data_IF_419815908925
#
_entry.id   IF_419815908925
#
_cell.length_a   1.000
_cell.length_b   1.000
_cell.length_c   1.000
_cell.angle_alpha   90.00
_cell.angle_beta   90.00
_cell.angle_gamma   90.00
#
_symmetry.space_group_name_H-M   'P 1'
#
loop_
_entity.id
_entity.type
_entity.pdbx_description
1 polymer ?
#
# COMPACT_ATOMS: atom_id res chain seq x y z
N UNK A 1 -56.30 -1.39 -44.39
CA UNK A 1 -56.04 -0.17 -44.03
C UNK A 1 -55.71 -0.38 -42.10
N UNK A 2 -54.75 -1.53 -41.73
CA UNK A 2 -54.65 -1.57 -40.66
C UNK A 2 -53.41 -3.03 -40.59
N UNK A 3 -52.05 -2.14 -40.67
CA UNK A 3 -51.16 -3.05 -40.77
C UNK A 3 -49.46 -2.26 -40.89
N UNK A 4 -50.11 -1.08 -40.30
CA UNK A 4 -48.33 -0.13 -39.77
C UNK A 4 -48.15 0.04 -38.30
N UNK A 5 -49.10 -0.29 -37.86
CA UNK A 5 -48.65 0.59 -36.05
C UNK A 5 -47.78 -0.24 -34.77
N UNK A 6 -47.78 -1.40 -35.27
CA UNK A 6 -47.09 -2.53 -34.65
C UNK A 6 -45.46 -2.68 -34.71
N UNK A 7 -44.72 -1.93 -36.19
CA UNK A 7 -43.53 -2.41 -36.23
C UNK A 7 -42.52 -1.21 -35.78
N UNK A 8 -43.34 -0.11 -35.49
CA UNK A 8 -42.89 1.15 -34.47
C UNK A 8 -42.64 0.96 -33.26
N UNK A 9 -43.85 0.73 -32.30
CA UNK A 9 -43.20 0.08 -30.95
C UNK A 9 -42.29 -1.35 -30.71
N UNK A 10 -42.41 -1.97 -31.22
CA UNK A 10 -41.56 -2.78 -31.70
C UNK A 10 -39.77 -2.50 -31.45
N UNK A 11 -39.39 -1.63 -32.67
CA UNK A 11 -38.14 -1.04 -32.52
C UNK A 11 -37.73 -0.33 -31.41
N UNK A 12 -39.03 0.32 -30.71
CA UNK A 12 -38.46 1.33 -29.77
C UNK A 12 -38.45 0.58 -28.69
N UNK A 13 -38.86 -0.29 -28.16
CA UNK A 13 -38.32 -1.51 -27.21
C UNK A 13 -37.25 -2.03 -27.16
N UNK A 14 -37.05 -2.51 -28.78
CA UNK A 14 -35.76 -2.68 -28.84
C UNK A 14 -34.54 -1.75 -28.39
N UNK A 15 -34.57 -0.49 -29.34
CA UNK A 15 -33.88 0.63 -28.67
C UNK A 15 -33.37 1.04 -27.35
N UNK A 16 -34.67 0.81 -26.80
CA UNK A 16 -34.67 0.81 -25.25
C UNK A 16 -33.81 0.01 -24.34
N UNK A 17 -34.21 -1.10 -24.98
CA UNK A 17 -33.31 -2.19 -24.17
C UNK A 17 -31.55 -2.47 -24.45
N UNK A 18 -31.18 -1.72 -25.72
CA UNK A 18 -29.87 -1.43 -25.95
C UNK A 18 -29.51 -0.32 -25.45
N UNK A 19 -30.05 0.75 -25.25
CA UNK A 19 -29.79 1.76 -24.41
C UNK A 19 -28.98 1.59 -22.60
N UNK A 20 -30.34 0.59 -21.94
CA UNK A 20 -30.45 -0.05 -20.58
C UNK A 20 -29.10 -1.14 -20.58
N UNK A 21 -28.90 -1.29 -21.51
CA UNK A 21 -27.24 -2.78 -21.72
C UNK A 21 -26.18 -1.71 -21.53
N UNK A 22 -26.39 -0.96 -22.48
CA UNK A 22 -25.02 -0.07 -22.48
C UNK A 22 -25.03 0.99 -21.46
N UNK A 23 -26.05 1.73 -20.78
CA UNK A 23 -25.76 2.06 -19.54
C UNK A 23 -25.95 1.22 -18.44
N UNK A 24 -25.83 -0.24 -18.06
CA UNK A 24 -25.40 -0.76 -17.33
C UNK A 24 -23.96 -1.24 -17.29
N UNK A 25 -23.81 -1.38 -18.97
CA UNK A 25 -22.70 -1.62 -19.05
C UNK A 25 -21.30 -0.77 -18.48
N UNK A 26 -21.91 0.70 -18.87
CA UNK A 26 -21.27 1.61 -18.74
C UNK A 26 -21.13 2.31 -17.14
N UNK A 27 -22.31 1.85 -16.62
CA UNK A 27 -22.16 1.82 -15.13
C UNK A 27 -21.46 0.99 -14.22
N UNK A 28 -21.51 -0.46 -14.89
CA UNK A 28 -20.50 -1.53 -14.58
C UNK A 28 -18.48 -0.68 -15.07
N UNK A 29 -18.57 -0.64 -15.64
CA UNK A 29 -17.43 0.17 -15.59
C UNK A 29 -16.81 1.36 -14.81
N UNK A 30 -18.15 2.39 -14.73
CA UNK A 30 -17.48 3.11 -13.75
C UNK A 30 -17.39 2.76 -11.87
N UNK A 31 -17.80 1.70 -11.63
CA UNK A 31 -17.61 0.77 -10.32
C UNK A 31 -16.83 0.07 -10.64
N UNK A 32 -15.41 -0.05 -11.67
CA UNK A 32 -14.26 -0.70 -11.60
C UNK A 32 -13.51 -0.36 -10.95
N UNK A 33 -13.36 0.90 -11.24
CA UNK A 33 -12.53 2.17 -10.84
C UNK A 33 -11.32 2.33 -9.36
N UNK A 34 -12.59 1.74 -8.68
CA UNK A 34 -11.62 1.94 -7.18
C UNK A 34 -11.99 0.44 -6.28
N UNK A 35 -10.73 -0.01 -7.52
CA UNK A 35 -10.19 -1.26 -6.73
C UNK A 35 -8.75 -1.69 -6.61
N UNK A 36 -8.12 -0.63 -6.77
CA UNK A 36 -6.76 -0.49 -6.71
C UNK A 36 -5.98 0.12 -5.83
N UNK A 37 -4.96 -0.41 -4.84
CA UNK A 37 -4.27 -0.48 -3.92
C UNK A 37 -3.24 0.72 -3.95
N UNK A 38 -3.49 1.50 -4.28
CA UNK A 38 -2.67 2.75 -4.34
C UNK A 38 -2.32 4.05 -3.17
N UNK A 39 -1.05 4.22 -2.48
CA UNK A 39 -0.50 4.79 -1.48
C UNK A 39 0.46 4.79 -0.99
N UNK A 40 0.73 5.70 -0.06
CA UNK A 40 2.17 5.68 0.78
C UNK A 40 2.17 4.86 2.00
N UNK A 41 3.30 3.92 1.97
CA UNK A 41 3.55 3.08 3.01
C UNK A 41 4.31 3.74 4.30
N UNK A 42 4.26 4.16 5.58
CA UNK A 42 5.21 4.17 6.29
C UNK A 42 5.36 3.36 7.02
N UNK A 43 6.52 3.40 7.52
CA UNK A 43 7.88 2.01 8.40
C UNK A 43 8.16 2.76 9.47
N UNK A 44 7.48 1.89 10.96
CA UNK A 44 7.92 2.85 12.80
C UNK A 44 9.33 1.68 12.49
N UNK A 45 9.37 0.68 13.33
CA UNK A 45 10.39 0.11 14.57
C UNK A 45 10.99 -0.98 13.50
N UNK A 46 10.36 -0.84 12.07
CA UNK A 46 10.91 -2.35 10.92
C UNK A 46 12.47 -1.09 10.19
N UNK A 47 11.93 0.10 10.15
CA UNK A 47 13.32 0.54 9.51
C UNK A 47 13.92 1.74 10.61
N UNK A 48 15.18 1.90 9.81
CA UNK A 48 16.03 2.92 10.82
C UNK A 48 15.56 4.08 10.65
N UNK A 49 15.60 4.96 11.53
CA UNK A 49 15.06 6.38 12.00
C UNK A 49 15.37 6.80 10.25
N UNK A 50 17.09 7.36 9.50
CA UNK A 50 17.32 7.48 8.59
C UNK A 50 16.47 7.11 7.38
N UNK A 51 16.06 5.73 7.41
CA UNK A 51 15.12 5.39 6.29
C UNK A 51 13.66 5.31 6.11
N UNK A 52 13.04 6.19 7.17
CA UNK A 52 11.97 6.39 7.67
C UNK A 52 11.38 7.30 6.35
N UNK A 53 10.31 7.39 6.25
CA UNK A 53 9.57 8.23 5.46
C UNK A 53 9.24 9.61 6.09
N UNK A 54 8.99 10.73 5.24
CA UNK A 54 8.65 11.68 5.89
C UNK A 54 7.61 12.15 4.69
N UNK A 55 6.44 12.94 4.55
CA UNK A 55 5.54 13.30 3.63
C UNK A 55 5.53 14.70 4.45
N UNK A 56 5.68 15.55 3.91
CA UNK A 56 4.90 17.18 4.04
C UNK A 56 4.00 17.45 2.79
N UNK A 57 2.64 17.20 3.17
CA UNK A 57 1.59 17.60 2.51
C UNK A 57 1.79 18.57 1.79
N UNK A 58 1.61 20.10 2.13
CA UNK A 58 1.89 21.30 1.82
C UNK A 58 3.67 21.69 1.79
N UNK A 59 4.25 21.25 0.70
CA UNK A 59 5.71 22.16 0.49
C UNK A 59 6.06 23.89 0.43
N UNK A 60 7.33 23.79 1.05
CA UNK A 60 7.61 25.48 1.22
C UNK A 60 7.27 26.39 0.10
N UNK A 61 6.37 27.28 0.21
CA UNK A 61 5.58 28.19 -0.70
C UNK A 61 4.49 27.52 -1.23
N UNK A 62 3.38 26.30 -0.57
CA UNK A 62 2.20 26.06 -0.69
C UNK A 62 1.58 26.18 0.77
N UNK A 63 1.99 26.36 1.45
CA UNK A 63 1.58 26.99 2.95
C UNK A 63 -0.02 27.84 2.73
N UNK A 64 -0.57 27.23 3.74
CA UNK A 64 -1.98 27.80 3.36
C UNK A 64 -2.68 27.98 4.95
N UNK A 65 -2.91 29.25 5.17
CA UNK A 65 -4.06 29.64 6.14
C UNK A 65 -5.37 29.41 6.04
N UNK A 66 -6.16 28.86 7.44
CA UNK A 66 -7.21 28.38 7.23
C UNK A 66 -7.73 29.61 8.43
N UNK A 67 -9.21 29.71 7.79
CA UNK A 67 -9.54 31.05 8.61
C UNK A 67 -11.53 30.79 9.28
N UNK A 68 -11.33 29.79 8.45
CA UNK A 68 -12.87 29.31 9.25
C UNK A 68 -12.84 28.00 8.79
N UNK A 69 -12.48 26.85 8.41
CA UNK A 69 -12.28 25.74 8.39
C UNK A 69 -11.30 25.15 8.18
N UNK A 70 -10.91 23.92 9.12
CA UNK A 70 -10.03 23.04 8.15
C UNK A 70 -10.21 21.30 8.29
N UNK A 71 -9.90 20.71 6.80
CA UNK A 71 -10.41 19.69 7.38
C UNK A 71 -8.88 18.47 5.85
N UNK A 72 -8.90 17.67 7.34
CA UNK A 72 -8.00 16.88 6.62
C UNK A 72 -8.79 15.04 6.58
N UNK A 73 -8.80 14.49 5.57
CA UNK A 73 -9.76 13.35 5.17
C UNK A 73 -8.27 12.24 4.49
N UNK A 74 -7.97 11.00 5.15
CA UNK A 74 -7.20 9.98 4.13
C UNK A 74 -7.91 8.96 4.74
N UNK A 75 -7.84 8.04 4.14
CA UNK A 75 -8.21 6.22 4.15
C UNK A 75 -6.86 6.17 5.07
N UNK A 76 -6.73 5.68 6.07
CA UNK A 76 -5.51 4.27 6.95
C UNK A 76 -5.63 3.25 7.06
N UNK A 77 -4.75 2.44 6.73
CA UNK A 77 -4.57 0.65 7.18
C UNK A 77 -3.43 0.83 7.67
N UNK A 78 -3.37 -0.24 8.76
CA UNK A 78 -2.82 -0.63 9.62
C UNK A 78 -1.75 -1.59 9.03
N UNK A 79 -0.67 -1.78 9.12
CA UNK A 79 0.54 -2.34 8.42
C UNK A 79 1.34 -3.26 9.67
N UNK A 80 1.48 -3.33 10.68
CA UNK A 80 2.15 -3.77 11.63
C UNK A 80 1.54 -3.38 12.98
N UNK A 81 0.62 -4.30 13.09
CA UNK A 81 0.19 -3.84 15.03
C UNK A 81 0.87 -3.81 15.97
N UNK A 82 2.11 -4.09 15.99
CA UNK A 82 3.04 -4.37 17.11
C UNK A 82 4.10 -2.71 17.13
N UNK A 83 3.79 -1.94 15.73
CA UNK A 83 4.47 -0.49 15.46
C UNK A 83 3.69 0.71 16.05
N UNK A 84 3.64 1.36 17.58
CA UNK A 84 2.81 1.99 17.81
C UNK A 84 3.67 3.20 17.38
N UNK A 85 2.88 4.84 17.66
CA UNK A 85 3.58 5.71 17.03
C UNK A 85 2.58 7.21 16.46
N UNK A 86 3.28 7.86 15.95
CA UNK A 86 2.93 9.15 15.46
C UNK A 86 2.09 9.27 14.14
N UNK A 87 1.07 9.13 13.65
CA UNK A 87 0.68 9.06 12.30
C UNK A 87 0.71 10.48 11.56
N UNK A 88 -0.37 11.35 11.90
CA UNK A 88 -0.22 12.66 11.60
C UNK A 88 0.31 13.42 12.70
N UNK A 89 0.74 14.71 12.06
CA UNK A 89 1.28 15.64 12.84
C UNK A 89 1.26 16.94 12.11
N UNK A 90 0.57 17.93 12.61
CA UNK A 90 -0.03 19.40 12.51
C UNK A 90 1.10 20.37 13.43
N UNK A 91 1.67 21.23 12.76
CA UNK A 91 2.49 22.03 13.62
C UNK A 91 2.08 24.03 13.48
N UNK A 92 1.26 24.40 14.29
CA UNK A 92 1.18 25.63 13.83
C UNK A 92 2.05 26.28 14.28
N UNK A 93 2.97 27.00 13.76
CA UNK A 93 4.25 27.83 13.78
C UNK A 93 3.62 28.93 14.57
N UNK A 94 3.03 29.88 13.83
CA UNK A 94 2.07 31.23 14.19
C UNK A 94 1.61 31.10 15.83
N UNK A 95 0.80 30.12 15.98
CA UNK A 95 0.39 29.81 17.35
C UNK A 95 1.41 29.03 18.17
N UNK A 96 2.01 28.75 18.05
CA UNK A 96 3.04 27.68 18.46
C UNK A 96 2.56 26.36 19.11
N UNK A 97 1.34 26.18 18.35
CA UNK A 97 0.71 24.82 18.51
C UNK A 97 0.59 23.82 17.95
N UNK A 98 1.09 22.63 18.54
CA UNK A 98 0.83 21.45 17.84
C UNK A 98 0.03 20.15 18.24
N UNK A 99 -0.47 19.55 17.34
CA UNK A 99 -1.24 18.65 17.53
C UNK A 99 -0.98 16.84 16.48
N UNK A 100 -1.42 15.89 17.03
CA UNK A 100 -1.05 14.54 16.67
C UNK A 100 -2.15 13.88 16.85
N UNK A 101 -2.28 13.25 15.69
CA UNK A 101 -3.02 11.70 15.47
C UNK A 101 -2.15 10.81 15.83
N UNK A 102 -2.49 9.89 17.06
CA UNK A 102 -1.08 8.81 17.62
C UNK A 102 -1.86 7.14 17.27
N UNK A 103 -1.06 6.04 17.55
CA UNK A 103 -1.75 5.22 17.19
C UNK A 103 -1.07 4.14 18.22
N UNK A 104 -1.47 3.20 18.86
CA UNK A 104 -0.94 2.02 20.59
C UNK A 104 -1.87 1.06 20.11
N UNK A 105 -1.13 -0.05 19.65
CA UNK A 105 -1.35 -1.29 20.35
C UNK A 105 -1.46 -1.55 21.43
N UNK A 106 -2.82 -2.21 21.48
CA UNK A 106 -3.57 -3.00 23.21
C UNK A 106 -3.29 -3.91 23.48
N UNK A 107 -3.32 -4.69 24.51
CA UNK A 107 -3.82 -6.03 25.08
C UNK A 107 -4.98 -6.77 24.64
N UNK A 108 -5.33 -8.15 23.80
CA UNK A 108 -6.35 -8.62 23.13
C UNK A 108 -6.28 -8.36 21.71
N UNK A 109 -5.62 -7.61 20.82
CA UNK A 109 -5.68 -7.65 19.41
C UNK A 109 -6.66 -6.17 19.13
N UNK A 110 -6.45 -5.72 20.54
CA UNK A 110 -7.27 -4.00 20.46
C UNK A 110 -6.01 -3.35 19.74
N UNK A 111 -6.59 -1.80 19.43
CA UNK A 111 -5.66 -0.53 19.12
C UNK A 111 -6.67 0.17 19.37
N UNK A 112 -5.92 1.54 19.87
CA UNK A 112 -6.34 3.00 20.45
C UNK A 112 -5.57 3.57 19.24
N UNK A 113 -7.06 4.51 19.21
CA UNK A 113 -6.33 6.07 18.45
C UNK A 113 -6.28 6.95 18.65
N UNK A 114 -5.96 8.67 19.37
CA UNK A 114 -5.65 9.48 19.90
C UNK A 114 -5.68 10.89 19.29
N UNK A 115 -5.97 11.48 19.33
CA UNK A 115 -6.36 13.03 19.16
C UNK A 115 -5.59 13.99 20.24
N UNK A 116 -4.48 14.54 19.98
CA UNK A 116 -3.41 15.13 21.61
C UNK A 116 -2.80 16.83 20.65
N UNK A 117 -3.12 17.26 21.89
CA UNK A 117 -2.18 18.32 21.44
C UNK A 117 -1.05 18.02 22.31
N UNK A 118 0.12 17.95 21.13
CA UNK A 118 1.48 17.47 21.78
C UNK A 118 1.87 17.94 23.26
N UNK A 119 2.37 16.77 23.77
CA UNK A 119 3.23 17.08 24.93
C UNK A 119 2.49 17.48 26.20
N UNK A 120 1.37 17.87 26.05
CA UNK A 120 -0.01 18.69 27.14
C UNK A 120 -1.11 17.33 27.05
N UNK A 121 -1.73 17.03 26.33
CA UNK A 121 -3.28 16.49 26.51
C UNK A 121 -3.74 15.83 25.49
N UNK A 122 -4.27 14.62 26.27
CA UNK A 122 -5.18 13.77 25.23
C UNK A 122 -6.60 14.77 25.03
N UNK A 123 -7.03 14.90 23.88
CA UNK A 123 -8.56 15.35 23.45
C UNK A 123 -9.98 13.98 23.74
N UNK A 124 -9.42 13.30 22.85
CA UNK A 124 -9.86 12.15 22.75
C UNK A 124 -9.10 10.98 22.00
N UNK A 125 -9.98 9.44 22.67
CA UNK A 125 -9.04 8.31 22.24
C UNK A 125 -10.28 7.50 21.55
N UNK A 126 -10.06 7.04 20.54
CA UNK A 126 -10.97 5.98 19.74
C UNK A 126 -10.45 4.73 20.23
N UNK A 127 -10.85 3.22 20.78
CA UNK A 127 -10.83 2.16 20.71
C UNK A 127 -11.34 1.13 19.54
N UNK A 128 -10.62 0.35 18.71
CA UNK A 128 -11.05 -0.63 17.79
C UNK A 128 -10.82 -1.70 18.04
N UNK A 129 -11.68 -3.36 17.85
CA UNK A 129 -11.30 -3.95 17.81
C UNK A 129 -10.79 -4.66 16.65
N UNK A 130 -10.22 -5.87 16.47
CA UNK A 130 -9.51 -6.65 15.25
C UNK A 130 -10.39 -6.24 13.67
N UNK A 131 -11.50 -6.75 14.09
CA UNK A 131 -12.36 -6.82 13.47
C UNK A 131 -12.87 -5.44 12.32
N UNK A 132 -12.73 -4.37 13.20
CA UNK A 132 -12.55 -3.09 13.09
C UNK A 132 -11.49 -2.67 11.77
N UNK A 133 -10.17 -3.05 11.95
CA UNK A 133 -9.07 -2.43 11.68
C UNK A 133 -8.43 -3.35 10.79
N UNK A 134 -8.15 -4.56 10.94
CA UNK A 134 -7.11 -5.64 10.11
C UNK A 134 -7.64 -6.06 8.86
N UNK A 135 -6.59 -5.71 8.11
CA UNK A 135 -6.66 -5.44 6.41
C UNK A 135 -7.81 -4.94 5.74
N UNK A 136 -8.41 -3.49 6.43
CA UNK A 136 -9.29 -2.35 6.49
C UNK A 136 -8.53 -1.16 5.84
N UNK A 137 -8.86 -0.77 4.97
CA UNK A 137 -8.74 0.81 4.92
C UNK A 137 -9.74 1.23 5.80
N UNK A 138 -9.35 2.35 6.86
CA UNK A 138 -10.26 3.04 7.87
C UNK A 138 -10.12 4.57 6.70
N UNK A 139 -11.32 5.26 6.47
CA UNK A 139 -11.40 6.65 6.62
C UNK A 139 -11.01 7.38 7.80
N UNK A 140 -10.41 8.23 8.19
CA UNK A 140 -9.87 8.84 8.64
C UNK A 140 -10.67 10.68 8.49
N UNK A 141 -11.17 11.34 9.49
CA UNK A 141 -11.22 12.74 8.81
C UNK A 141 -11.04 13.69 10.64
N UNK A 142 -9.74 14.45 10.07
CA UNK A 142 -9.85 15.55 11.23
C UNK A 142 -10.63 16.45 10.73
N UNK A 143 -11.81 17.46 11.25
CA UNK A 143 -12.53 18.80 11.00
C UNK A 143 -12.09 19.93 12.16
N UNK A 144 -11.59 20.76 12.02
CA UNK A 144 -11.41 22.10 12.52
C UNK A 144 -12.81 22.89 12.25
N UNK A 145 -13.59 23.46 13.71
CA UNK A 145 -13.97 24.86 13.13
C UNK A 145 -13.12 25.68 13.67
N UNK A 146 -12.69 26.72 13.55
CA UNK A 146 -11.95 27.65 13.49
C UNK A 146 -12.32 28.62 14.34
N UNK A 147 -13.28 29.33 13.88
CA UNK A 147 -14.09 30.30 15.23
C UNK A 147 -14.80 29.72 16.38
N UNK A 148 -15.76 28.28 16.36
CA UNK A 148 -15.76 27.64 17.46
C UNK A 148 -14.72 27.20 18.41
N UNK A 149 -13.52 26.93 17.94
CA UNK A 149 -12.32 26.38 19.06
C UNK A 149 -13.01 25.10 18.97
N UNK A 150 -13.41 24.22 18.13
CA UNK A 150 -13.82 22.90 18.14
C UNK A 150 -13.36 22.07 17.28
N UNK A 151 -13.32 20.73 17.29
CA UNK A 151 -13.38 19.62 16.12
C UNK A 151 -14.39 18.40 16.63
N UNK A 152 -14.08 17.68 14.66
CA UNK A 152 -14.87 16.43 14.91
C UNK A 152 -13.77 16.01 14.54
N UNK A 153 -13.54 14.58 15.00
CA UNK A 153 -12.46 13.12 14.68
C UNK A 153 -13.43 12.57 14.24
N UNK A 154 -13.17 11.54 13.19
CA UNK A 154 -14.15 10.48 12.61
C UNK A 154 -12.72 9.21 12.74
N UNK A 155 -13.02 8.14 13.04
CA UNK A 155 -11.96 6.91 12.13
C UNK A 155 -13.04 5.93 12.09
N UNK A 156 -13.27 5.58 10.86
CA UNK A 156 -14.18 4.49 10.82
C UNK A 156 -15.58 4.95 10.43
N UNK A 157 -16.62 4.00 11.41
CA UNK A 157 -18.07 4.62 11.49
C UNK A 157 -17.92 5.51 12.97
N UNK A 158 -17.16 5.42 13.69
CA UNK A 158 -16.78 6.29 15.18
C UNK A 158 -16.45 7.72 14.72
N UNK A 159 -17.35 8.41 15.40
CA UNK A 159 -16.65 10.34 15.47
C UNK A 159 -16.79 10.72 16.72
N UNK A 160 -16.19 11.82 17.11
CA UNK A 160 -15.57 12.23 18.34
C UNK A 160 -15.95 13.89 18.09
N UNK A 161 -16.76 14.76 18.89
CA UNK A 161 -16.53 16.63 18.88
C UNK A 161 -15.88 16.49 20.28
N UNK A 162 -14.92 17.47 20.22
CA UNK A 162 -14.54 18.21 21.20
C UNK A 162 -14.25 19.60 21.27
N UNK A 163 -14.37 20.40 21.90
CA UNK A 163 -14.13 21.70 21.49
C UNK A 163 -12.77 22.15 22.95
N UNK A 164 -12.19 24.01 22.98
CA UNK A 164 -11.52 24.37 23.59
C UNK A 164 -9.68 23.92 23.05
N UNK A 165 -10.22 23.68 21.95
CA UNK A 165 -8.62 23.04 21.34
C UNK A 165 -7.68 24.06 21.39
N UNK A 166 -8.30 25.33 21.57
CA UNK A 166 -7.28 26.54 21.85
C UNK A 166 -6.69 27.56 20.49
N UNK A 167 -7.43 27.32 19.49
CA UNK A 167 -7.59 27.47 18.26
C UNK A 167 -7.08 28.83 17.93
N UNK A 168 -6.64 29.58 17.30
CA UNK A 168 -6.51 31.15 17.41
C UNK A 168 -7.02 31.49 16.60
N UNK A 169 -8.48 32.70 16.76
CA UNK A 169 -9.27 33.08 15.64
C UNK A 169 -9.16 33.94 14.95
N UNK A 170 -7.56 34.54 14.61
CA UNK A 170 -7.22 35.02 13.16
C UNK A 170 -6.58 33.93 12.36
N UNK A 171 -7.10 32.53 12.65
CA UNK A 171 -6.62 31.62 11.50
C UNK A 171 -5.31 30.40 11.99
N UNK A 172 -5.39 29.11 11.16
CA UNK A 172 -4.78 27.86 11.46
C UNK A 172 -4.12 28.24 10.24
N UNK A 173 -2.53 27.88 10.61
CA UNK A 173 -1.39 27.73 9.60
C UNK A 173 -0.82 26.28 9.61
N UNK A 174 -1.33 25.27 9.26
CA UNK A 174 -0.10 24.16 9.61
C UNK A 174 0.78 23.59 8.77
N UNK A 175 1.79 23.40 9.17
CA UNK A 175 2.54 22.70 8.55
C UNK A 175 2.14 20.97 8.99
N UNK A 176 1.55 20.50 7.73
CA UNK A 176 1.04 19.19 8.21
C UNK A 176 2.10 17.87 7.70
N UNK A 177 2.34 16.98 8.22
CA UNK A 177 3.51 16.25 8.34
C UNK A 177 2.76 14.65 8.36
N UNK A 178 2.79 13.78 7.43
CA UNK A 178 2.77 11.80 7.91
C UNK A 178 4.10 11.41 8.26
N UNK A 179 3.81 10.72 8.98
CA UNK A 179 5.56 9.47 9.50
C UNK A 179 6.29 10.56 10.19
N UNK A 180 7.44 10.30 9.57
CA UNK A 180 8.78 10.93 10.61
C UNK A 180 8.83 12.75 10.26
N UNK A 181 9.11 13.70 11.18
CA UNK A 181 9.42 15.02 10.70
C UNK A 181 10.81 15.26 11.85
N UNK A 182 11.03 16.26 12.15
CA UNK A 182 12.29 16.81 12.72
C UNK A 182 12.14 16.66 14.53
N UNK A 183 11.02 17.01 14.65
CA UNK A 183 10.49 16.07 16.79
C UNK A 183 10.01 15.03 16.50
N UNK A 184 9.64 14.44 15.50
CA UNK A 184 8.81 13.18 15.54
C UNK A 184 9.99 11.89 14.66
N UNK A 185 10.19 11.00 15.75
CA UNK A 185 11.03 9.74 15.68
C UNK A 185 9.98 8.55 15.37
N UNK A 186 9.05 8.42 16.37
CA UNK A 186 8.37 7.42 16.91
C UNK A 186 7.15 7.26 15.89
N UNK A 187 7.14 6.53 14.44
CA UNK A 187 6.41 6.71 13.81
C UNK A 187 5.62 5.04 13.76
N UNK A 188 4.15 5.15 13.46
CA UNK A 188 3.45 4.02 13.33
C UNK A 188 3.55 3.14 12.27
N UNK A 189 3.34 1.99 11.95
CA UNK A 189 3.77 1.15 10.38
C UNK A 189 2.74 0.82 9.68
N UNK A 190 2.40 2.40 8.66
CA UNK A 190 0.66 2.53 8.33
C UNK A 190 1.06 2.72 6.71
N UNK A 191 0.00 2.69 5.88
CA UNK A 191 -0.27 2.94 4.99
C UNK A 191 -1.19 4.20 4.75
N UNK A 192 -1.17 5.26 3.78
CA UNK A 192 -2.45 6.17 3.49
C UNK A 192 -2.65 6.58 2.24
N UNK A 193 -3.81 6.39 1.58
CA UNK A 193 -4.21 6.81 0.42
C UNK A 193 -5.89 7.68 0.10
N UNK A 194 -6.11 8.74 -0.95
CA UNK A 194 -7.08 9.04 -0.90
C UNK A 194 -7.05 10.63 0.01
N UNK A 195 -6.04 11.18 0.27
CA UNK A 195 -5.85 12.09 1.09
C UNK A 195 -6.50 13.57 0.51
N UNK A 196 -7.34 14.01 0.79
CA UNK A 196 -7.72 15.38 0.92
C UNK A 196 -7.85 16.39 2.07
N UNK A 197 -7.56 17.72 1.51
CA UNK A 197 -7.54 18.76 2.42
C UNK A 197 -8.85 20.36 1.87
N UNK A 198 -9.23 20.52 2.82
CA UNK A 198 -10.21 21.61 2.34
C UNK A 198 -10.15 22.80 3.54
N UNK A 199 -10.28 24.05 3.06
CA UNK A 199 -11.08 25.02 3.94
C UNK A 199 -12.00 25.05 4.32
N UNK A 200 -13.40 24.23 3.67
CA UNK A 200 -15.09 24.39 3.31
C UNK A 200 -15.27 25.09 2.41
N UNK A 201 -14.18 25.92 1.24
CA UNK A 201 -14.86 25.83 -0.19
C UNK A 201 -14.20 25.34 -1.11
N UNK A 202 -13.09 25.56 -1.06
CA UNK A 202 -12.14 24.44 -1.87
C UNK A 202 -11.55 23.35 -1.15
N UNK A 203 -11.15 22.73 -2.36
CA UNK A 203 -11.16 21.27 -1.69
C UNK A 203 -9.43 20.61 -2.75
N UNK A 204 -8.72 20.26 -2.18
CA UNK A 204 -7.17 19.58 -2.57
C UNK A 204 -7.17 18.45 -2.68
N UNK A 205 -7.16 17.65 -3.51
CA UNK A 205 -7.04 16.19 -3.42
C UNK A 205 -5.87 15.39 -4.12
N UNK A 206 -5.45 14.39 -3.27
CA UNK A 206 -4.10 13.81 -3.52
C UNK A 206 -4.08 12.64 -3.65
N UNK A 207 -4.11 12.22 -4.71
CA UNK A 207 -4.54 10.61 -4.91
C UNK A 207 -3.59 9.26 -4.25
N UNK A 208 -2.12 10.13 -3.98
CA UNK A 208 -1.10 9.20 -3.73
C UNK A 208 -0.92 8.52 -4.47
N UNK A 209 -0.82 8.10 -5.94
CA UNK A 209 -0.71 7.21 -7.16
C UNK A 209 0.46 7.62 -8.16
N UNK A 210 1.43 8.13 -6.87
CA UNK A 210 3.10 8.09 -7.44
C UNK A 210 3.36 6.72 -7.49
N UNK A 211 4.31 6.08 -8.46
CA UNK A 211 4.63 5.09 -9.03
C UNK A 211 6.63 5.19 -8.50
N UNK A 212 7.16 6.39 -8.35
CA UNK A 212 8.35 6.66 -7.86
C UNK A 212 8.21 7.98 -7.53
N UNK A 213 9.86 8.54 -6.71
CA UNK A 213 9.54 9.86 -7.03
C UNK A 213 9.38 10.29 -5.93
N UNK A 214 9.86 11.95 -5.32
CA UNK A 214 9.66 12.35 -3.97
C UNK A 214 8.39 13.23 -4.05
N UNK A 215 7.85 13.85 -5.68
CA UNK A 215 6.86 14.62 -5.49
C UNK A 215 5.74 14.48 -5.47
N UNK A 216 5.00 15.11 -4.81
CA UNK A 216 3.13 14.17 -4.32
C UNK A 216 2.47 15.53 -5.15
N UNK A 217 1.22 14.96 -6.29
CA UNK A 217 0.70 15.76 -7.56
C UNK A 217 -0.61 15.99 -6.55
N UNK A 218 -1.26 16.89 -6.59
CA UNK A 218 -2.52 17.00 -6.56
C UNK A 218 -3.48 16.28 -7.92
N UNK A 219 -4.56 16.43 -7.52
CA UNK A 219 -5.92 15.76 -8.69
C UNK A 219 -5.32 16.37 -10.12
N UNK A 220 -5.15 17.76 -9.43
CA UNK A 220 -4.92 18.61 -11.12
C UNK A 220 -3.56 18.75 -11.85
N UNK A 221 -2.49 17.69 -11.40
CA UNK A 221 -1.17 17.28 -11.73
C UNK A 221 -0.37 18.16 -11.29
N UNK A 222 -0.98 19.48 -10.50
CA UNK A 222 0.73 20.47 -9.68
C UNK A 222 1.22 19.88 -8.84
N UNK A 223 2.66 19.97 -8.85
CA UNK A 223 3.73 19.27 -7.53
C UNK A 223 3.21 20.04 -6.54
N UNK A 224 2.58 19.44 -5.52
CA UNK A 224 1.95 20.15 -4.01
C UNK A 224 2.67 20.16 -2.42
N UNK A 225 3.21 18.61 -2.40
CA UNK A 225 3.41 17.94 -1.37
C UNK A 225 5.14 17.43 -1.74
N UNK A 226 5.67 16.82 -1.05
CA UNK A 226 6.60 16.20 -1.00
C UNK A 226 7.03 15.27 0.34
N UNK A 227 7.30 14.12 -0.75
CA UNK A 227 7.80 13.28 0.10
C UNK A 227 9.48 12.61 0.33
N UNK A 228 10.07 12.53 1.57
CA UNK A 228 11.52 12.04 1.46
C UNK A 228 11.53 10.39 1.69
N UNK A 229 12.25 9.93 1.05
CA UNK A 229 12.39 8.28 1.32
C UNK A 229 10.62 7.47 1.06
N UNK A 230 10.65 7.78 0.19
CA UNK A 230 9.03 7.24 -0.15
C UNK A 230 8.96 5.53 -0.42
N UNK A 231 8.03 5.16 0.52
CA UNK A 231 7.67 3.70 -0.64
C UNK A 231 6.46 3.53 -1.11
N UNK A 232 5.84 4.24 -2.07
CA UNK A 232 4.56 3.83 -2.95
C UNK A 232 4.16 2.66 -2.59
N UNK A 233 2.78 2.18 -2.43
CA UNK A 233 1.81 1.64 -2.64
C UNK A 233 1.49 1.21 -4.32
N UNK A 234 2.65 1.00 -5.33
CA UNK A 234 2.46 1.12 -6.60
C UNK A 234 1.07 0.02 -6.88
N UNK A 235 0.10 0.53 -7.32
CA UNK A 235 -1.21 -0.40 -7.77
C UNK A 235 -0.67 -1.10 -8.89
N UNK A 236 0.64 -2.07 -8.96
CA UNK A 236 0.59 -3.04 -9.45
C UNK A 236 -0.81 -3.81 -8.91
N UNK A 237 -1.81 -3.86 -9.71
CA UNK A 237 -2.92 -5.09 -9.76
C UNK A 237 -1.64 -5.93 -10.67
N UNK A 238 -1.32 -6.91 -9.38
CA UNK A 238 -1.19 -8.08 -9.84
C UNK A 238 -2.37 -8.79 -10.07
N UNK A 239 -2.59 -8.46 -11.46
CA UNK A 239 -3.63 -9.87 -11.85
C UNK A 239 -2.59 -10.58 -11.24
N UNK A 240 -3.35 -11.75 -10.28
CA UNK A 240 -2.33 -12.75 -10.21
C UNK A 240 -3.13 -13.70 -11.43
N UNK A 241 -2.12 -13.47 -12.63
CA UNK A 241 -2.51 -13.98 -13.79
C UNK A 241 -2.43 -15.43 -13.80
N UNK A 242 -2.87 -16.22 -13.58
CA UNK A 242 -2.37 -17.75 -13.59
C UNK A 242 -1.81 -18.20 -15.01
N UNK A 243 -0.73 -17.95 -15.36
CA UNK A 243 0.53 -17.93 -16.25
C UNK A 243 0.55 -19.38 -17.15
N UNK A 244 0.26 -20.06 -16.30
CA UNK A 244 0.03 -21.78 -16.50
C UNK A 244 -0.51 -22.74 -15.00
N UNK A 245 -1.16 -23.58 -15.82
CA UNK A 245 -1.91 -24.32 -14.59
C UNK A 245 -1.47 -25.92 -14.86
N UNK A 246 -0.50 -26.24 -15.66
CA UNK A 246 0.13 -27.48 -15.74
C UNK A 246 1.22 -28.02 -15.16
N UNK A 247 1.89 -27.32 -14.35
CA UNK A 247 2.76 -27.13 -12.74
C UNK A 247 2.30 -28.61 -12.08
N UNK A 248 2.88 -30.10 -12.37
CA UNK A 248 2.04 -31.08 -11.31
C UNK A 248 2.63 -31.31 -10.80
N UNK A 249 3.67 -30.72 -9.98
CA UNK A 249 4.68 -31.01 -8.82
C UNK A 249 4.77 -29.87 -8.28
N UNK A 250 4.73 -29.71 -6.87
CA UNK A 250 5.35 -29.04 -5.97
C UNK A 250 7.21 -29.03 -6.59
N UNK A 251 7.54 -27.61 -6.83
CA UNK A 251 9.20 -27.24 -6.53
C UNK A 251 10.02 -27.48 -5.66
N UNK A 252 11.09 -28.07 -5.66
CA UNK A 252 12.10 -28.02 -4.56
C UNK A 252 12.98 -27.12 -4.28
N UNK A 253 12.79 -26.25 -5.33
CA UNK A 253 13.61 -24.63 -5.19
C UNK A 253 13.33 -23.78 -6.06
N UNK A 254 13.15 -22.39 -6.07
CA UNK A 254 12.73 -21.49 -6.89
C UNK A 254 13.80 -20.34 -6.77
N UNK A 255 14.06 -20.36 -8.13
CA UNK A 255 15.46 -19.10 -8.35
C UNK A 255 14.83 -17.91 -9.48
N UNK A 256 15.38 -16.83 -9.53
CA UNK A 256 15.60 -15.50 -10.53
C UNK A 256 16.70 -15.97 -11.36
N UNK A 257 16.34 -16.17 -12.17
CA UNK A 257 17.96 -15.87 -13.46
C UNK A 257 17.24 -14.54 -13.82
N UNK A 258 18.25 -13.64 -13.10
CA UNK A 258 18.07 -12.10 -13.93
C UNK A 258 18.86 -12.06 -14.94
N UNK A 259 19.66 -12.31 -15.36
CA UNK A 259 20.42 -12.04 -16.68
C UNK A 259 19.59 -12.67 -17.97
N UNK A 260 18.92 -13.78 -17.57
CA UNK A 260 18.17 -14.28 -18.84
C UNK A 260 16.47 -13.93 -18.64
N UNK A 261 16.00 -13.21 -17.39
CA UNK A 261 14.67 -12.86 -16.90
C UNK A 261 13.76 -14.22 -17.14
N UNK A 262 14.31 -15.23 -16.60
CA UNK A 262 13.50 -16.85 -16.22
C UNK A 262 13.31 -16.89 -15.01
N UNK A 263 12.40 -17.24 -14.49
CA UNK A 263 11.82 -17.76 -13.08
C UNK A 263 12.53 -19.20 -13.07
N UNK A 264 13.31 -19.69 -12.29
CA UNK A 264 13.54 -21.33 -12.81
C UNK A 264 12.79 -22.27 -11.53
N UNK A 265 12.39 -23.38 -11.77
CA UNK A 265 11.72 -24.35 -11.13
C UNK A 265 12.76 -25.62 -10.51
N UNK A 266 13.11 -25.57 -9.75
CA UNK A 266 14.05 -27.08 -9.88
C UNK A 266 13.49 -28.14 -8.94
N UNK A 267 13.41 -29.14 -9.62
CA UNK A 267 12.76 -30.60 -8.99
C UNK A 267 13.64 -31.20 -8.83
N UNK A 268 13.54 -32.54 -8.46
CA UNK A 268 14.55 -33.62 -7.87
C UNK A 268 15.04 -34.53 -9.46
N UNK A 269 14.60 -33.95 -10.72
CA UNK A 269 14.40 -35.04 -11.61
C UNK A 269 14.88 -33.86 -12.77
N UNK A 270 14.28 -32.64 -12.78
CA UNK A 270 14.31 -31.49 -14.04
C UNK A 270 14.42 -29.88 -13.63
N UNK A 271 14.59 -29.41 -14.51
CA UNK A 271 14.59 -27.77 -14.09
C UNK A 271 13.51 -27.23 -15.08
N UNK A 272 12.81 -26.12 -14.71
CA UNK A 272 12.07 -26.45 -15.43
C UNK A 272 12.34 -24.43 -15.33
N UNK A 273 12.25 -23.73 -16.97
CA UNK A 273 12.36 -22.28 -16.53
C UNK A 273 11.06 -21.42 -17.23
N UNK A 274 10.54 -20.53 -16.74
CA UNK A 274 9.84 -19.98 -17.24
C UNK A 274 9.87 -18.50 -17.81
N UNK A 275 10.05 -18.34 -19.06
CA UNK A 275 10.22 -16.72 -19.73
C UNK A 275 9.72 -16.15 -19.59
N UNK A 276 9.74 -14.86 -18.83
CA UNK A 276 9.20 -13.77 -18.58
C UNK A 276 9.02 -12.45 -19.57
N UNK A 277 9.56 -12.70 -20.88
CA UNK A 277 8.92 -12.07 -22.42
C UNK A 277 7.80 -13.02 -22.84
N UNK A 278 8.39 -13.99 -23.24
CA UNK A 278 7.31 -15.18 -24.10
C UNK A 278 6.42 -15.55 -23.28
N UNK A 279 6.48 -15.77 -21.85
CA UNK A 279 5.15 -16.52 -21.72
C UNK A 279 5.47 -17.74 -21.31
N UNK A 280 6.82 -18.68 -22.04
CA UNK A 280 6.87 -20.37 -22.47
C UNK A 280 7.41 -20.94 -21.13
N UNK A 281 6.89 -21.75 -20.70
CA UNK A 281 7.75 -22.80 -20.21
C UNK A 281 8.40 -23.98 -20.71
N UNK A 282 9.70 -23.87 -20.42
CA UNK A 282 10.12 -25.15 -20.54
C UNK A 282 10.90 -25.88 -19.92
N UNK A 283 11.21 -27.37 -20.46
CA UNK A 283 11.43 -28.41 -19.14
C UNK A 283 12.66 -29.22 -19.64
N UNK A 284 13.55 -29.41 -19.22
CA UNK A 284 14.86 -29.69 -19.11
C UNK A 284 15.26 -31.22 -18.11
N UNK A 285 14.85 -32.15 -18.34
CA UNK A 285 15.32 -33.05 -17.19
C UNK A 285 16.40 -33.33 -17.18
N UNK A 286 16.99 -33.55 -15.83
CA UNK A 286 18.66 -33.69 -15.72
C UNK A 286 19.09 -35.09 -16.41
N UNK A 287 20.22 -34.96 -17.32
CA UNK A 287 21.41 -36.03 -17.86
C UNK A 287 21.47 -37.02 -16.35
N UNK A 288 22.07 -36.65 -15.14
CA UNK A 288 22.22 -37.54 -13.97
C UNK A 288 20.98 -37.25 -13.10
N UNK A 289 20.79 -38.19 -12.24
CA UNK A 289 19.90 -37.69 -11.18
C UNK A 289 20.93 -36.90 -10.21
N UNK A 290 19.86 -35.78 -9.23
CA UNK A 290 20.58 -35.14 -8.80
C UNK A 290 21.21 -35.94 -6.90
N UNK A 291 22.42 -36.22 -6.75
CA UNK A 291 22.90 -37.06 -5.68
C UNK A 291 22.10 -36.50 -4.21
N UNK A 292 21.68 -35.46 -4.31
CA UNK A 292 21.45 -34.51 -3.15
C UNK A 292 19.87 -34.38 -3.11
N UNK A 293 19.31 -34.52 -2.15
CA UNK A 293 17.74 -34.46 -1.68
C UNK A 293 17.65 -32.79 -1.83
N UNK A 294 16.79 -32.24 -3.13
CA UNK A 294 16.82 -30.74 -2.98
C UNK A 294 15.04 -30.35 -1.65
N UNK A 295 15.86 -29.37 -1.19
CA UNK A 295 14.68 -28.73 -0.28
C UNK A 295 14.91 -27.15 -0.24
N UNK A 296 13.09 -27.18 -0.22
CA UNK A 296 13.04 -25.11 -0.44
C UNK A 296 14.19 -24.63 0.45
N UNK A 297 14.35 -23.08 -0.17
CA UNK A 297 15.08 -22.31 0.54
C UNK A 297 16.42 -22.71 0.65
N UNK A 298 17.01 -23.94 0.45
CA UNK A 298 18.20 -24.26 0.23
C UNK A 298 19.15 -24.55 -1.00
N UNK A 299 18.49 -23.38 -1.75
CA UNK A 299 19.57 -24.02 -3.41
C UNK A 299 20.12 -22.17 -3.24
N UNK A 300 20.93 -21.99 -4.16
CA UNK A 300 21.24 -20.47 -4.56
C UNK A 300 22.01 -20.89 -6.42
N UNK A 301 21.77 -20.00 -6.72
CA UNK A 301 22.03 -19.74 -7.87
C UNK A 301 22.88 -18.34 -8.47
N UNK A 302 24.46 -19.04 -8.80
CA UNK A 302 25.17 -18.35 -9.06
C UNK A 302 25.43 -17.61 -10.79
N UNK A 303 24.43 -16.98 -10.63
CA UNK A 303 24.59 -16.06 -12.07
C UNK A 303 25.42 -15.81 -13.07
N UNK A 304 26.54 -15.42 -12.45
CA UNK A 304 27.94 -15.56 -13.24
C UNK A 304 28.27 -16.84 -13.82
N UNK A 305 28.72 -17.82 -12.87
CA UNK A 305 28.79 -19.03 -13.50
C UNK A 305 28.00 -19.91 -14.00
N UNK A 306 26.56 -19.42 -13.61
CA UNK A 306 25.32 -19.98 -14.44
C UNK A 306 25.05 -22.08 -13.44
N UNK A 307 25.68 -21.50 -12.41
CA UNK A 307 25.89 -23.18 -11.49
C UNK A 307 24.51 -22.39 -10.05
N UNK A 308 23.93 -23.65 -10.31
CA UNK A 308 22.81 -23.83 -9.15
C UNK A 308 23.54 -24.92 -8.35
N UNK A 309 24.38 -24.39 -6.94
CA UNK A 309 24.40 -24.97 -5.61
C UNK A 309 23.27 -25.54 -4.71
N UNK A 310 23.49 -26.29 -4.35
CA UNK A 310 22.01 -27.06 -3.13
C UNK A 310 23.45 -27.67 -1.95
N UNK A 311 22.91 -27.67 -1.11
CA UNK A 311 23.11 -28.45 -0.04
C UNK A 311 22.35 -29.07 0.83
N UNK A 312 22.30 -30.43 1.02
CA UNK A 312 22.18 -31.20 1.86
C UNK A 312 22.95 -31.46 3.73
N UNK A 313 21.87 -30.81 4.33
CA UNK A 313 22.34 -30.82 6.08
C UNK A 313 22.14 -32.28 6.36
N UNK A 314 23.54 -33.22 7.17
CA UNK A 314 23.56 -34.58 7.16
C UNK A 314 22.62 -35.03 8.49
N UNK A 315 22.46 -36.23 8.49
CA UNK A 315 21.44 -36.72 9.37
C UNK A 315 22.65 -36.88 10.60
N UNK A 316 22.60 -37.21 11.39
CA UNK A 316 23.01 -37.31 12.92
C UNK A 316 24.70 -37.88 12.20
N UNK A 317 25.21 -38.71 11.67
CA UNK A 317 26.20 -39.02 11.70
C UNK A 317 27.49 -38.12 10.55
N UNK A 318 26.80 -36.73 10.35
CA UNK A 318 28.04 -35.71 10.23
C UNK A 318 28.37 -34.93 8.84
N UNK A 319 28.46 -35.89 7.72
CA UNK A 319 28.91 -35.29 6.46
C UNK A 319 27.38 -34.39 5.85
N UNK A 320 27.71 -33.35 5.24
CA UNK A 320 27.20 -32.18 4.74
C UNK A 320 27.94 -32.65 3.28
N UNK A 321 26.38 -32.71 2.11
CA UNK A 321 26.87 -32.90 1.06
C UNK A 321 26.75 -31.15 -0.16
N UNK A 322 27.20 -31.02 -0.60
CA UNK A 322 27.22 -30.00 -1.46
C UNK A 322 27.34 -30.09 -2.94
N UNK A 323 26.47 -29.79 -3.80
CA UNK A 323 26.46 -30.35 -5.11
C UNK A 323 25.78 -28.90 -6.40
N UNK A 324 26.44 -28.90 -7.02
CA UNK A 324 26.64 -27.93 -7.95
C UNK A 324 25.89 -28.50 -9.38
N UNK A 325 25.02 -27.54 -10.05
CA UNK A 325 24.58 -28.18 -11.16
C UNK A 325 24.83 -26.73 -12.20
N UNK A 326 25.83 -27.11 -13.33
CA UNK A 326 25.67 -26.56 -14.25
C UNK A 326 24.37 -26.40 -14.96
N UNK A 327 23.90 -24.88 -15.06
CA UNK A 327 22.71 -25.33 -15.82
C UNK A 327 22.87 -25.19 -17.38
N UNK A 328 24.07 -24.82 -17.88
CA UNK A 328 24.61 -24.88 -19.54
C UNK A 328 24.89 -26.05 -20.00
N UNK A 329 25.12 -26.64 -19.14
CA UNK A 329 25.31 -27.92 -19.63
C UNK A 329 24.22 -29.06 -19.38
N UNK A 330 23.80 -28.61 -18.23
CA UNK A 330 22.77 -29.52 -17.40
C UNK A 330 23.67 -30.78 -16.77
N UNK A 331 24.81 -30.44 -16.45
CA UNK A 331 25.48 -31.39 -15.63
C UNK A 331 25.90 -31.18 -14.07
N UNK A 332 26.17 -32.26 -13.47
CA UNK A 332 26.45 -32.40 -11.84
C UNK A 332 27.97 -32.41 -11.46
N UNK A 333 27.90 -31.75 -10.86
CA UNK A 333 29.20 -31.37 -10.17
C UNK A 333 29.44 -31.94 -8.74
N UNK A 334 29.78 -32.58 -7.89
CA UNK A 334 29.73 -33.02 -6.34
C UNK A 334 31.35 -32.65 -6.03
#
# INVERSE_FOLDING_TARGET
MLHYETDDAFIEEQYMRRLGCLFAIGMMWLCIVDCFSQGLLFYGNEKRISERATYSVLREGHERTFTNAFRISFDYLVRNVESPGYILYLEDRDAGKTYSFTYLHKPGDRCSFSFNEDGKRIFCTFELDKEDYDHRWLPVSIALDIPADCARITIGKRSKEISNLGLEPTGFSPHIYFGKCEYILDVASYAIRNLSLTDGEEIMIFPLNESSGEDVHDSRGHVVGQVTNPVWLINQSYYWKELFTDYSSTPSGLNFDKTHQNILFFNQDSLSAFDLYTHELSKTPYKTPLPVQLRLGMNFLDEASRELYTYEVADSHGDAMVAALDLTLSLIHI
#
